data_IF_679883227240
#
_entry.id   IF_679883227240
#
_cell.length_a   1.000
_cell.length_b   1.000
_cell.length_c   1.000
_cell.angle_alpha   90.00
_cell.angle_beta   90.00
_cell.angle_gamma   90.00
#
_symmetry.space_group_name_H-M   'P 1'
#
loop_
_entity.id
_entity.type
_entity.pdbx_description
1 polymer ?
#
# COMPACT_ATOMS: atom_id res chain seq x y z
N UNK A 1 41.97 -2.11 -12.45
CA UNK A 1 42.01 -2.85 -11.39
C UNK A 1 40.49 -3.24 -11.43
N UNK A 2 40.11 -4.27 -11.54
CA UNK A 2 39.10 -5.01 -11.21
C UNK A 2 38.22 -4.24 -10.13
N UNK A 3 36.72 -3.69 -10.07
CA UNK A 3 36.48 -3.50 -9.16
C UNK A 3 35.53 -4.24 -8.09
N UNK A 4 36.02 -4.58 -7.08
CA UNK A 4 35.26 -5.56 -6.42
C UNK A 4 34.21 -5.53 -6.44
N UNK A 5 33.02 -6.55 -6.51
CA UNK A 5 31.87 -6.31 -6.01
C UNK A 5 31.37 -6.22 -4.55
N UNK A 6 30.41 -5.19 -4.43
CA UNK A 6 30.33 -4.82 -3.18
C UNK A 6 29.41 -6.31 -2.45
N UNK A 7 29.89 -6.43 -1.20
CA UNK A 7 29.90 -7.87 -0.46
C UNK A 7 28.29 -7.81 -0.30
N UNK A 8 27.83 -8.95 -0.79
CA UNK A 8 26.22 -9.33 -0.83
C UNK A 8 25.86 -9.53 0.57
N UNK A 9 24.85 -8.57 1.31
CA UNK A 9 24.64 -8.51 2.61
C UNK A 9 24.07 -10.14 2.63
N UNK A 10 23.80 -10.42 4.11
CA UNK A 10 24.14 -11.79 4.81
C UNK A 10 22.06 -11.66 4.28
N UNK A 11 22.02 -12.92 4.39
CA UNK A 11 20.05 -12.63 3.88
C UNK A 11 19.19 -12.52 4.60
N UNK A 12 19.22 -11.84 6.19
CA UNK A 12 18.85 -11.03 6.97
C UNK A 12 18.61 -9.88 6.66
N UNK A 13 19.32 -9.13 5.61
CA UNK A 13 19.00 -7.97 5.36
C UNK A 13 18.32 -7.39 4.06
N UNK A 14 17.89 -8.70 3.34
CA UNK A 14 17.48 -8.92 1.84
C UNK A 14 15.62 -8.39 2.00
N UNK A 15 15.42 -7.38 1.36
CA UNK A 15 13.97 -7.51 1.20
C UNK A 15 13.22 -8.51 0.67
N UNK A 16 11.56 -9.06 0.95
CA UNK A 16 11.52 -10.48 0.52
C UNK A 16 11.28 -10.20 -1.04
N UNK A 17 10.93 -9.47 -1.56
CA UNK A 17 10.28 -9.06 -3.01
C UNK A 17 12.18 -9.24 -3.72
N UNK A 18 13.26 -9.39 -2.81
CA UNK A 18 14.68 -9.04 -3.73
C UNK A 18 15.07 -10.56 -3.26
N UNK A 19 14.77 -11.61 -2.68
CA UNK A 19 14.88 -13.00 -2.49
C UNK A 19 15.04 -13.68 -4.02
N UNK A 20 15.90 -14.38 -3.94
CA UNK A 20 15.90 -14.95 -5.17
C UNK A 20 14.44 -15.96 -5.59
N UNK A 21 14.07 -16.18 -6.94
CA UNK A 21 12.65 -16.56 -6.29
C UNK A 21 12.17 -16.54 -5.88
N UNK A 22 11.99 -15.83 -4.92
CA UNK A 22 10.69 -15.39 -4.01
C UNK A 22 9.05 -15.00 -4.81
N UNK A 23 8.16 -15.91 -4.17
CA UNK A 23 7.01 -15.38 -4.97
C UNK A 23 6.33 -15.16 -3.49
N UNK A 24 5.33 -14.37 -3.42
CA UNK A 24 4.77 -14.01 -2.21
C UNK A 24 3.72 -14.74 -2.26
N UNK A 25 3.18 -15.62 -3.14
CA UNK A 25 2.02 -16.07 -2.89
C UNK A 25 2.53 -17.53 -2.71
N UNK A 26 3.73 -18.23 -2.77
CA UNK A 26 3.90 -19.56 -2.31
C UNK A 26 4.36 -19.24 -0.91
N UNK A 27 4.34 -18.21 -0.28
CA UNK A 27 4.64 -18.25 1.41
C UNK A 27 3.11 -18.51 1.94
N UNK A 28 3.14 -19.95 3.15
CA UNK A 28 2.04 -20.28 3.75
C UNK A 28 1.29 -19.28 4.67
N UNK A 29 0.03 -19.44 4.31
CA UNK A 29 -1.06 -18.66 5.53
C UNK A 29 -0.67 -19.24 6.32
N UNK A 30 -0.72 -18.36 7.92
CA UNK A 30 -0.84 -19.12 9.35
C UNK A 30 -1.77 -18.29 9.92
N UNK A 31 -2.61 -17.47 9.10
CA UNK A 31 -4.22 -17.04 9.90
C UNK A 31 -4.42 -16.38 9.01
N UNK A 32 -6.39 -16.17 9.11
CA UNK A 32 -7.31 -15.14 8.69
C UNK A 32 -8.43 -14.30 9.49
N UNK A 33 -7.80 -13.70 9.78
CA UNK A 33 -8.83 -12.70 10.57
C UNK A 33 -10.60 -12.57 10.54
N UNK A 34 -10.97 -13.99 9.88
CA UNK A 34 -12.47 -13.66 9.49
C UNK A 34 -13.25 -14.11 10.82
N UNK A 35 -12.68 -14.13 12.19
CA UNK A 35 -13.46 -13.85 13.57
C UNK A 35 -13.51 -12.92 13.98
N UNK A 36 -13.24 -11.40 13.10
CA UNK A 36 -13.24 -10.64 13.43
C UNK A 36 -14.53 -9.84 12.15
N UNK A 37 -15.25 -8.42 12.50
CA UNK A 37 -16.28 -8.26 12.04
C UNK A 37 -15.74 -7.45 10.70
N UNK A 38 -16.18 -7.21 9.36
CA UNK A 38 -16.31 -6.70 8.42
C UNK A 38 -16.85 -4.92 8.45
N UNK A 39 -15.91 -4.00 8.20
CA UNK A 39 -16.18 -2.77 8.75
C UNK A 39 -17.72 -2.41 7.85
N UNK A 40 -18.79 -1.72 8.71
CA UNK A 40 -20.58 -2.00 8.19
C UNK A 40 -20.31 -0.73 6.81
N UNK A 41 -20.98 -1.30 6.03
CA UNK A 41 -21.20 -0.34 4.80
C UNK A 41 -21.57 0.71 5.13
N UNK A 42 -22.16 1.76 5.92
CA UNK A 42 -22.61 3.14 5.78
C UNK A 42 -21.09 3.44 6.64
N UNK A 43 -20.21 3.32 7.15
CA UNK A 43 -19.29 3.75 7.60
C UNK A 43 -18.01 4.02 5.97
N UNK A 44 -18.27 3.00 5.29
CA UNK A 44 -17.77 3.15 3.98
C UNK A 44 -17.78 4.45 3.59
N UNK A 45 -19.44 4.80 3.81
CA UNK A 45 -19.89 5.73 2.79
C UNK A 45 -19.01 7.41 2.68
N UNK A 46 -18.96 8.07 1.82
CA UNK A 46 -17.85 9.29 1.59
C UNK A 46 -18.46 10.54 3.12
N UNK A 47 -19.27 10.42 3.28
CA UNK A 47 -19.75 11.34 4.35
C UNK A 47 -19.42 10.93 5.68
N UNK A 48 -19.32 9.57 6.00
CA UNK A 48 -18.62 8.63 7.50
C UNK A 48 -17.40 8.55 6.94
N UNK A 49 -16.58 8.67 6.02
CA UNK A 49 -15.30 8.66 5.92
C UNK A 49 -14.68 9.85 6.32
N UNK A 50 -15.08 11.19 6.02
CA UNK A 50 -14.66 12.48 6.08
C UNK A 50 -15.13 12.74 7.99
N UNK A 51 -16.42 12.06 8.40
CA UNK A 51 -16.66 12.65 9.66
C UNK A 51 -15.27 11.74 10.77
N UNK A 52 -15.06 10.49 10.47
CA UNK A 52 -14.34 9.64 10.95
C UNK A 52 -12.53 10.22 10.58
N UNK A 53 -12.18 10.94 10.16
CA UNK A 53 -11.07 11.85 9.63
C UNK A 53 -11.23 13.17 10.71
N UNK A 54 -11.91 13.56 10.95
CA UNK A 54 -12.35 15.01 11.89
C UNK A 54 -12.58 14.54 12.78
N UNK A 55 -13.20 13.38 13.45
CA UNK A 55 -12.70 12.88 14.89
C UNK A 55 -12.78 11.50 14.91
N UNK A 56 -11.41 11.42 14.81
CA UNK A 56 -11.00 10.05 14.79
C UNK A 56 -11.30 9.42 16.51
N UNK A 57 -11.23 8.01 16.18
CA UNK A 57 -11.25 6.84 17.10
C UNK A 57 -10.05 7.22 18.18
N UNK A 58 -10.29 6.46 19.60
CA UNK A 58 -8.88 6.18 20.09
C UNK A 58 -8.31 4.82 19.19
N UNK A 59 -6.83 4.70 18.66
CA UNK A 59 -6.72 3.63 18.36
C UNK A 59 -5.45 3.49 17.85
N UNK A 60 -4.85 2.25 17.19
CA UNK A 60 -3.70 1.94 17.28
C UNK A 60 -2.90 1.26 15.80
N UNK A 61 -2.12 2.00 14.93
CA UNK A 61 -1.94 0.91 13.59
C UNK A 61 -1.13 -0.10 14.42
N UNK A 62 -2.07 -1.82 14.21
CA UNK A 62 -1.15 -2.83 14.09
C UNK A 62 -0.05 -3.12 13.13
N UNK A 63 0.22 -2.60 12.31
CA UNK A 63 1.62 -2.79 11.57
C UNK A 63 1.94 -1.61 11.39
N UNK A 64 3.15 -1.10 12.42
CA UNK A 64 3.57 0.39 12.10
C UNK A 64 5.20 0.12 11.12
N UNK A 65 5.70 -1.21 10.75
CA UNK A 65 6.67 -1.37 10.36
C UNK A 65 7.41 -3.00 10.10
N UNK A 66 7.53 -3.01 8.92
CA UNK A 66 8.65 -4.20 8.27
C UNK A 66 10.21 -4.30 9.15
N UNK A 67 10.59 -5.32 9.76
CA UNK A 67 11.74 -5.75 10.20
C UNK A 67 12.64 -4.57 9.12
N UNK A 68 13.54 -4.38 9.86
CA UNK A 68 14.60 -3.17 8.86
C UNK A 68 15.75 -4.40 8.18
N UNK A 69 15.93 -4.08 7.13
CA UNK A 69 16.64 -4.91 5.93
C UNK A 69 18.06 -3.77 5.39
N UNK A 70 18.14 -2.48 5.63
CA UNK A 70 19.13 -1.75 5.32
C UNK A 70 19.69 -0.25 6.18
N UNK A 71 21.13 -0.09 5.95
CA UNK A 71 21.51 0.98 6.82
C UNK A 71 21.10 2.10 6.14
N UNK A 72 20.96 2.35 4.70
CA UNK A 72 20.15 3.20 4.30
C UNK A 72 19.43 4.44 5.20
N UNK A 73 19.95 6.11 4.92
CA UNK A 73 19.71 7.12 5.69
C UNK A 73 17.77 6.79 5.49
N UNK A 74 16.94 7.62 6.36
CA UNK A 74 15.70 7.30 6.64
C UNK A 74 14.85 8.18 5.43
N UNK A 75 13.72 7.86 4.54
CA UNK A 75 13.21 8.88 3.66
C UNK A 75 12.15 8.73 3.75
N UNK A 76 11.54 10.12 3.70
CA UNK A 76 9.84 10.23 3.64
C UNK A 76 9.59 9.83 2.39
N UNK A 77 8.50 9.71 2.43
CA UNK A 77 7.85 8.76 1.53
C UNK A 77 6.19 9.54 1.79
N UNK A 78 5.18 9.20 0.65
CA UNK A 78 4.07 9.23 1.20
C UNK A 78 3.23 8.92 -0.61
N UNK A 79 2.14 7.87 -0.14
CA UNK A 79 1.30 7.70 -1.02
C UNK A 79 -0.05 7.91 -0.80
N UNK A 80 -0.52 7.95 -2.16
CA UNK A 80 -2.40 8.24 -2.38
C UNK A 80 -3.09 6.85 -1.48
N UNK A 81 -3.92 6.93 -0.93
CA UNK A 81 -5.04 5.71 -0.59
C UNK A 81 -6.45 6.59 -1.22
N UNK A 82 -6.44 6.43 -2.54
CA UNK A 82 -7.33 6.72 -3.60
C UNK A 82 -9.07 5.86 -3.40
N UNK A 83 -9.95 6.42 -2.90
CA UNK A 83 -11.32 5.60 -2.80
C UNK A 83 -12.19 6.20 -4.03
N UNK A 84 -12.05 5.83 -4.79
CA UNK A 84 -13.07 6.74 -5.98
C UNK A 84 -14.82 6.23 -5.31
N UNK A 85 -14.92 7.65 -6.09
CA UNK A 85 -16.97 7.41 -5.32
C UNK A 85 -17.91 6.65 -6.50
N UNK A 86 -17.46 5.49 -6.98
CA UNK A 86 -18.66 4.64 -7.74
C UNK A 86 -20.09 4.51 -6.95
N UNK A 87 -20.57 3.58 -6.99
CA UNK A 87 -22.30 3.21 -6.49
C UNK A 87 -21.82 2.52 -5.31
N UNK A 88 -20.56 1.86 -4.86
CA UNK A 88 -19.79 1.72 -4.18
C UNK A 88 -18.31 2.14 -3.98
N UNK A 89 -17.84 2.05 -2.71
CA UNK A 89 -16.94 3.00 -3.27
C UNK A 89 -15.56 1.62 -3.47
N UNK A 90 -14.75 2.10 -4.47
CA UNK A 90 -13.75 1.47 -4.71
C UNK A 90 -11.98 2.07 -4.28
N UNK A 91 -11.19 1.50 -4.13
CA UNK A 91 -9.92 1.52 -4.26
C UNK A 91 -9.07 1.65 -5.78
N UNK A 92 -8.27 2.34 -6.16
CA UNK A 92 -7.48 2.49 -7.05
C UNK A 92 -6.10 2.17 -6.87
N UNK A 93 -5.40 1.01 -7.19
CA UNK A 93 -4.29 0.51 -7.14
C UNK A 93 -3.82 0.56 -8.51
N UNK A 94 -2.63 0.57 -8.46
CA UNK A 94 -1.45 0.37 -9.01
C UNK A 94 -0.89 -0.68 -9.40
N UNK A 95 -0.09 -1.36 -10.39
CA UNK A 95 0.52 -2.29 -10.90
C UNK A 95 1.81 -1.74 -11.29
N UNK A 96 3.12 -2.15 -10.97
CA UNK A 96 4.10 -1.26 -11.10
C UNK A 96 4.79 -1.65 -12.50
N UNK A 97 5.18 -1.46 -13.19
CA UNK A 97 5.78 -1.98 -14.55
C UNK A 97 6.66 -3.07 -14.60
N UNK A 98 6.55 -3.85 -15.51
CA UNK A 98 7.98 -5.15 -14.81
C UNK A 98 9.74 -4.77 -15.16
N UNK A 99 9.88 -4.20 -16.02
CA UNK A 99 11.00 -4.02 -16.19
C UNK A 99 11.80 -3.02 -15.07
N UNK A 100 11.34 -2.16 -14.18
CA UNK A 100 11.48 -1.54 -12.81
C UNK A 100 12.54 -2.71 -12.04
N UNK A 101 13.76 -2.56 -11.47
CA UNK A 101 14.85 -2.76 -11.02
C UNK A 101 14.33 -3.55 -9.57
N UNK A 102 13.40 -2.81 -9.24
CA UNK A 102 12.37 -3.04 -7.63
C UNK A 102 11.27 -3.02 -7.81
N UNK A 103 10.90 -3.86 -7.07
CA UNK A 103 8.89 -4.14 -6.78
C UNK A 103 8.65 -4.39 -8.33
N UNK A 104 8.93 -4.70 -9.30
CA UNK A 104 8.58 -5.71 -10.39
C UNK A 104 7.24 -6.15 -10.22
N UNK A 105 6.17 -5.44 -11.20
CA UNK A 105 4.83 -6.16 -11.17
C UNK A 105 4.62 -6.31 -9.56
N UNK A 106 4.65 -5.64 -8.21
CA UNK A 106 3.74 -5.64 -7.15
C UNK A 106 2.60 -4.10 -7.32
N UNK A 107 1.73 -4.64 -6.55
CA UNK A 107 0.16 -3.91 -6.58
C UNK A 107 0.51 -3.12 -5.48
N UNK A 108 0.60 -1.68 -5.51
CA UNK A 108 0.86 -0.56 -4.71
C UNK A 108 0.07 0.48 -5.04
N UNK A 109 -0.41 1.38 -3.60
CA UNK A 109 -0.64 2.93 -4.25
C UNK A 109 0.12 3.49 -4.98
N UNK A 110 -0.51 4.63 -5.76
CA UNK A 110 -0.04 5.81 -6.33
C UNK A 110 1.27 6.68 -5.19
N UNK A 111 2.33 6.61 -5.50
CA UNK A 111 3.22 7.42 -4.67
C UNK A 111 4.86 6.84 -4.60
N UNK A 112 5.59 7.61 -3.74
CA UNK A 112 6.60 8.07 -4.16
C UNK A 112 7.82 8.90 -3.15
N UNK A 113 8.53 9.14 -3.34
CA UNK A 113 9.77 9.79 -2.36
C UNK A 113 9.31 11.04 -2.19
N UNK A 114 9.68 11.95 -1.01
CA UNK A 114 9.20 13.38 -0.71
C UNK A 114 10.32 13.92 -1.44
N UNK A 115 9.79 14.55 -2.18
CA UNK A 115 10.73 15.87 -3.24
C UNK A 115 11.50 17.29 -2.42
N UNK A 116 12.50 17.92 -2.28
CA UNK A 116 12.40 19.14 -1.46
C UNK A 116 11.22 19.71 -1.82
N UNK A 117 10.53 19.99 -2.83
CA UNK A 117 9.08 21.20 -3.48
C UNK A 117 8.36 20.78 -2.78
N UNK A 118 8.16 19.60 -2.38
CA UNK A 118 6.65 18.89 -2.03
C UNK A 118 6.63 19.70 -0.14
N UNK A 119 5.73 20.52 -0.33
CA UNK A 119 5.09 21.23 1.05
C UNK A 119 4.74 20.73 2.41
N UNK A 120 4.34 19.21 1.65
CA UNK A 120 3.83 17.73 2.88
C UNK A 120 3.48 16.67 1.95
N UNK A 121 3.29 16.09 2.74
CA UNK A 121 2.87 14.50 2.71
C UNK A 121 1.51 14.06 1.47
N UNK A 122 0.90 15.20 1.67
CA UNK A 122 -0.43 15.47 0.88
C UNK A 122 0.16 15.69 -0.64
N UNK A 123 0.66 17.01 -0.78
CA UNK A 123 1.64 17.23 -1.70
C UNK A 123 2.27 16.41 -2.59
N UNK A 124 2.76 15.46 -1.66
CA UNK A 124 4.23 14.39 -2.61
C UNK A 124 2.99 13.40 -3.26
N UNK A 125 1.99 13.04 -2.13
CA UNK A 125 0.85 11.92 -2.92
C UNK A 125 0.07 12.18 -3.99
N UNK A 126 -0.10 13.51 -4.11
CA UNK A 126 -0.89 14.36 -5.36
C UNK A 126 0.32 14.43 -6.07
N UNK A 127 1.33 14.42 -6.37
CA UNK A 127 2.20 15.06 -7.39
C UNK A 127 2.47 13.62 -7.63
N UNK A 128 2.79 12.63 -6.98
CA UNK A 128 2.86 11.14 -7.76
C UNK A 128 2.04 10.66 -8.35
N UNK A 129 0.79 10.83 -7.90
CA UNK A 129 -0.50 10.37 -8.30
C UNK A 129 -0.32 10.84 -9.83
N UNK A 130 -0.53 12.43 -9.93
CA UNK A 130 -0.24 13.15 -11.09
C UNK A 130 0.85 12.66 -12.37
N UNK A 131 2.31 12.13 -11.71
CA UNK A 131 3.03 11.74 -12.71
C UNK A 131 2.94 10.15 -13.00
N UNK A 132 2.36 9.33 -12.14
CA UNK A 132 2.51 7.45 -12.34
C UNK A 132 1.01 7.31 -13.25
N UNK A 133 0.17 8.05 -12.69
CA UNK A 133 -1.60 7.81 -13.13
C UNK A 133 -2.07 9.25 -13.70
N UNK A 134 -1.69 9.74 -13.64
CA UNK A 134 -2.42 11.14 -14.35
C UNK A 134 -3.52 11.74 -13.53
N UNK A 135 -3.38 11.59 -12.66
CA UNK A 135 -4.63 11.39 -11.67
C UNK A 135 -4.69 12.90 -11.30
N UNK A 136 -5.32 13.85 -11.92
CA UNK A 136 -5.36 15.66 -11.06
C UNK A 136 -5.87 15.71 -10.13
N UNK A 137 -5.46 16.86 -9.27
CA UNK A 137 -5.36 17.21 -8.19
C UNK A 137 -7.22 17.39 -7.74
N UNK A 138 -7.54 18.21 -8.61
CA UNK A 138 -8.84 18.74 -9.03
C UNK A 138 -10.21 17.40 -8.68
N UNK A 139 -9.93 16.47 -8.97
CA UNK A 139 -10.59 15.58 -8.88
C UNK A 139 -10.18 14.47 -7.19
N UNK A 140 -9.30 15.23 -6.37
CA UNK A 140 -8.72 14.89 -5.42
C UNK A 140 -9.20 15.78 -4.02
N UNK A 141 -10.43 15.39 -3.12
CA UNK A 141 -10.63 15.56 -1.89
C UNK A 141 -9.87 14.98 -0.83
N UNK A 142 -8.23 15.35 -0.24
CA UNK A 142 -7.51 14.75 0.94
C UNK A 142 -8.26 15.21 1.80
N UNK A 143 -8.89 14.09 2.70
CA UNK A 143 -9.90 14.16 3.88
C UNK A 143 -9.21 13.10 5.44
N UNK A 144 -7.51 13.10 5.38
CA UNK A 144 -6.52 12.95 6.16
C UNK A 144 -5.62 12.51 5.74
N UNK A 145 -4.63 11.93 6.72
CA UNK A 145 -3.30 10.82 6.83
C UNK A 145 -3.35 9.90 7.84
N UNK A 146 -3.32 8.44 7.53
CA UNK A 146 -2.43 7.41 8.42
C UNK A 146 -1.58 7.44 9.04
N UNK A 147 -1.14 7.00 10.11
CA UNK A 147 -0.10 6.80 10.50
C UNK A 147 0.90 6.28 9.78
N UNK A 148 2.30 6.99 9.85
CA UNK A 148 3.28 6.42 8.71
C UNK A 148 3.76 4.61 9.07
N UNK A 149 3.99 4.57 8.25
CA UNK A 149 4.65 2.72 7.85
C UNK A 149 5.82 3.22 7.54
N UNK A 150 6.65 2.05 8.09
CA UNK A 150 8.37 1.68 7.88
C UNK A 150 8.36 0.91 6.80
N UNK A 151 8.78 1.26 5.94
CA UNK A 151 9.26 -0.50 5.09
C UNK A 151 10.23 -0.72 5.47
N UNK A 152 10.76 -2.06 5.06
CA UNK A 152 12.32 -2.30 4.53
C UNK A 152 13.07 -1.95 4.16
N UNK A 153 13.24 -0.95 3.43
CA UNK A 153 13.45 -0.34 2.69
C UNK A 153 13.97 0.96 3.27
N UNK A 154 13.43 1.20 4.70
CA UNK A 154 13.74 2.54 5.57
C UNK A 154 12.94 3.76 5.28
N UNK A 155 12.10 3.47 3.89
CA UNK A 155 10.94 4.68 3.87
C UNK A 155 10.18 4.79 4.71
N UNK A 156 9.67 5.97 5.26
CA UNK A 156 8.84 6.25 6.16
C UNK A 156 7.48 6.88 5.76
N UNK A 157 6.36 5.97 5.09
CA UNK A 157 5.37 6.29 4.24
C UNK A 157 4.35 6.58 5.07
N UNK A 158 4.03 7.85 4.33
CA UNK A 158 2.81 8.49 4.92
C UNK A 158 1.85 8.21 3.87
N UNK A 159 0.29 7.12 4.42
CA UNK A 159 -0.40 7.22 3.58
C UNK A 159 -1.64 8.04 3.70
N UNK A 160 -1.97 9.30 2.61
CA UNK A 160 -2.84 9.93 2.57
C UNK A 160 -4.13 9.61 1.76
N UNK A 161 -4.86 9.63 2.58
CA UNK A 161 -6.54 9.26 2.26
C UNK A 161 -7.22 10.20 1.46
N UNK A 162 -7.67 9.80 -0.12
CA UNK A 162 -8.17 10.82 -0.87
C UNK A 162 -9.55 10.33 -1.19
N UNK A 163 -10.53 11.03 -0.78
CA UNK A 163 -11.84 10.95 -2.41
C UNK A 163 -11.55 11.09 -3.73
N UNK A 164 -12.11 10.21 -4.56
CA UNK A 164 -11.25 10.82 -5.79
C UNK A 164 -12.95 10.58 -6.63
N UNK A 165 -13.03 12.02 -7.66
CA UNK A 165 -14.63 12.18 -7.94
C UNK A 165 -14.35 10.87 -8.97
N UNK A 166 -15.93 10.42 -9.44
CA UNK A 166 -15.76 9.07 -10.28
C UNK A 166 -15.88 9.37 -11.68
N UNK A 167 -15.68 11.02 -12.00
CA UNK A 167 -15.11 11.09 -13.57
C UNK A 167 -14.00 11.76 -13.91
N UNK A 168 -13.27 11.05 -12.95
CA UNK A 168 -11.60 11.00 -13.01
C UNK A 168 -11.24 10.43 -14.15
N UNK A 169 -10.09 10.93 -14.84
CA UNK A 169 -9.31 10.27 -15.85
C UNK A 169 -8.36 9.43 -15.89
N UNK A 170 -7.84 8.54 -16.31
CA UNK A 170 -6.29 8.42 -15.61
C UNK A 170 -5.65 8.22 -17.12
N UNK A 171 -4.19 8.81 -17.13
CA UNK A 171 -3.03 8.73 -18.00
C UNK A 171 -1.80 8.23 -17.80
N UNK A 172 -2.35 6.92 -17.66
CA UNK A 172 -0.75 5.86 -17.03
C UNK A 172 0.44 6.16 -18.02
N UNK A 173 1.57 6.34 -16.82
CA UNK A 173 2.90 6.57 -17.00
C UNK A 173 3.33 5.27 -17.62
N UNK A 174 3.87 4.58 -18.58
CA UNK A 174 4.29 3.28 -18.96
C UNK A 174 5.08 2.76 -18.44
N UNK A 175 5.83 3.87 -18.15
CA UNK A 175 7.85 3.72 -17.44
C UNK A 175 7.30 3.04 -16.38
N UNK A 176 6.35 3.10 -15.22
CA UNK A 176 5.92 3.13 -13.97
C UNK A 176 5.67 2.00 -13.59
N UNK A 177 3.88 2.42 -14.18
CA UNK A 177 2.38 1.70 -14.45
C UNK A 177 2.22 1.07 -15.55
N UNK A 178 2.33 -0.33 -14.74
CA UNK A 178 1.36 -1.17 -16.41
C UNK A 178 -0.07 -1.32 -16.47
N UNK A 179 -0.62 -1.26 -15.33
CA UNK A 179 -1.72 -1.66 -15.27
C UNK A 179 -2.65 -0.66 -14.04
N UNK A 180 -3.75 -0.07 -13.79
CA UNK A 180 -4.58 0.08 -12.90
C UNK A 180 -5.76 -0.30 -12.73
N UNK A 181 -6.69 -0.64 -11.40
CA UNK A 181 -7.86 -1.27 -11.60
C UNK A 181 -8.26 -0.79 -9.98
N UNK A 182 -9.40 -1.30 -10.02
CA UNK A 182 -10.43 -0.85 -8.71
C UNK A 182 -10.41 -1.90 -7.89
N UNK A 183 -10.39 -1.82 -6.59
CA UNK A 183 -10.83 -3.29 -5.61
C UNK A 183 -11.68 -2.50 -4.71
N UNK A 184 -13.02 -2.85 -4.39
CA UNK A 184 -14.29 -2.54 -3.37
C UNK A 184 -13.86 -2.34 -2.11
N UNK A 185 -14.07 -0.91 -1.70
CA UNK A 185 -13.29 -0.91 -0.45
C UNK A 185 -14.19 -1.65 0.26
N UNK A 186 -14.95 -2.21 0.65
CA UNK A 186 -15.51 -3.36 1.25
C UNK A 186 -15.17 -4.52 1.27
N UNK A 187 -14.40 -4.60 0.23
CA UNK A 187 -14.00 -6.11 0.12
C UNK A 187 -12.32 -5.85 1.18
N UNK A 188 -11.63 -4.87 0.52
CA UNK A 188 -10.37 -4.47 1.36
C UNK A 188 -10.46 -4.15 3.10
N UNK A 189 -12.19 -3.57 3.38
CA UNK A 189 -12.38 -3.57 4.89
C UNK A 189 -13.03 -4.82 5.82
N UNK A 190 -13.25 -5.98 4.88
CA UNK A 190 -13.38 -6.95 5.26
C UNK A 190 -12.10 -8.36 5.31
N UNK A 191 -11.66 -8.08 7.32
CA UNK A 191 -10.62 -9.35 8.06
C UNK A 191 -10.42 -10.43 7.28
N UNK A 192 -12.06 -10.99 6.64
CA UNK A 192 -11.53 -12.34 6.41
C UNK A 192 -10.95 -12.80 4.39
N UNK A 193 -10.77 -11.65 4.27
CA UNK A 193 -10.22 -11.42 2.78
C UNK A 193 -8.42 -11.00 3.37
N UNK A 194 -7.77 -10.95 4.58
CA UNK A 194 -7.16 -10.31 5.24
C UNK A 194 -5.79 -11.76 5.37
N UNK A 195 -4.77 -12.52 4.92
CA UNK A 195 -4.24 -13.25 4.85
C UNK A 195 -2.72 -13.35 5.65
N UNK A 196 -2.78 -13.95 6.85
CA UNK A 196 -1.24 -13.32 7.56
C UNK A 196 -0.55 -14.88 6.47
N UNK A 197 0.90 -14.06 6.45
CA UNK A 197 1.97 -15.28 6.14
C UNK A 197 2.51 -14.85 6.90
N UNK A 198 3.81 -15.33 6.99
CA UNK A 198 5.23 -16.06 7.99
C UNK A 198 6.20 -16.73 7.09
N UNK A 199 7.11 -16.29 6.88
CA UNK A 199 8.43 -17.39 6.48
C UNK A 199 9.62 -16.88 7.12
N UNK A 200 10.41 -18.04 7.24
CA UNK A 200 11.93 -17.77 8.09
C UNK A 200 12.98 -17.48 6.84
N UNK A 201 13.73 -16.35 7.08
CA UNK A 201 14.55 -15.48 6.18
C UNK A 201 15.88 -15.50 6.89
N UNK A 202 16.60 -16.19 6.84
CA UNK A 202 18.00 -15.74 7.80
C UNK A 202 18.18 -16.26 9.14
N UNK A 203 16.93 -17.25 9.74
CA UNK A 203 17.04 -17.47 11.11
C UNK A 203 16.01 -16.28 11.31
N UNK A 204 15.68 -15.75 11.11
CA UNK A 204 14.09 -14.74 11.40
C UNK A 204 12.69 -14.44 10.86
N UNK A 205 12.12 -14.46 11.70
CA UNK A 205 10.53 -15.01 11.13
C UNK A 205 10.01 -13.68 10.33
N UNK A 206 9.40 -13.79 9.30
CA UNK A 206 9.14 -12.66 9.05
C UNK A 206 7.59 -12.60 8.82
N UNK A 207 6.61 -11.78 8.74
CA UNK A 207 5.59 -11.86 8.90
C UNK A 207 4.76 -10.39 7.83
N UNK A 208 3.75 -10.83 6.98
CA UNK A 208 2.68 -9.64 6.10
C UNK A 208 1.75 -10.39 5.67
N UNK A 209 0.95 -9.60 5.66
CA UNK A 209 -0.80 -9.27 4.89
C UNK A 209 -0.76 -9.48 3.26
N UNK A 210 -1.58 -10.42 2.71
CA UNK A 210 -1.84 -10.54 1.50
C UNK A 210 -3.76 -10.24 1.71
N UNK A 211 -4.08 -10.05 0.43
CA UNK A 211 -5.60 -9.83 -0.26
C UNK A 211 -5.77 -10.06 -1.08
N UNK A 212 -5.69 -11.27 -1.62
CA UNK A 212 -5.73 -11.76 -3.17
C UNK A 212 -7.52 -11.47 -3.14
N UNK A 213 -7.35 -10.76 -4.47
CA UNK A 213 -8.66 -10.43 -5.07
C UNK A 213 -8.63 -11.06 -6.75
N UNK A 214 -9.82 -11.30 -6.73
CA UNK A 214 -10.46 -11.82 -8.13
C UNK A 214 -10.33 -10.87 -9.30
N UNK A 215 -9.80 -10.40 -9.93
CA UNK A 215 -10.73 -9.58 -10.70
C UNK A 215 -11.35 -10.40 -12.24
N UNK A 216 -12.35 -10.69 -12.30
CA UNK A 216 -12.57 -11.78 -13.39
C UNK A 216 -12.03 -13.00 -13.10
N UNK A 217 -10.97 -13.22 -13.98
CA UNK A 217 -10.29 -14.83 -14.17
C UNK A 217 -8.96 -14.35 -13.79
N UNK A 218 -8.16 -12.87 -13.28
CA UNK A 218 -7.36 -12.69 -12.97
C UNK A 218 -7.02 -12.55 -11.54
N UNK A 219 -5.98 -12.95 -10.70
CA UNK A 219 -5.81 -12.65 -9.56
C UNK A 219 -4.78 -11.31 -9.38
N UNK A 220 -5.14 -10.26 -8.38
CA UNK A 220 -4.62 -8.84 -8.17
C UNK A 220 -3.96 -9.34 -6.47
N UNK A 221 -2.85 -10.35 -6.48
CA UNK A 221 -2.29 -10.55 -5.17
C UNK A 221 -1.66 -9.22 -4.56
N UNK A 222 -2.88 -8.59 -3.94
CA UNK A 222 -2.25 -7.15 -3.16
C UNK A 222 -1.43 -7.82 -1.46
N UNK A 223 -0.42 -7.60 -1.30
CA UNK A 223 0.59 -8.14 -0.34
C UNK A 223 1.81 -7.17 0.37
N UNK A 224 2.14 -7.12 1.12
CA UNK A 224 3.48 -6.44 1.44
C UNK A 224 2.54 -5.37 2.58
N UNK A 225 3.60 -4.18 1.83
CA UNK A 225 3.39 -2.56 2.53
C UNK A 225 1.82 -2.35 2.16
N UNK A 226 1.25 -2.36 0.81
CA UNK A 226 0.07 -1.77 0.29
C UNK A 226 -0.77 -2.80 1.66
N UNK A 227 -0.90 -3.80 1.69
CA UNK A 227 -1.78 -4.64 2.28
C UNK A 227 -1.30 -4.57 3.58
N UNK A 228 -0.53 -4.05 4.42
CA UNK A 228 -0.14 -3.45 5.79
C UNK A 228 -1.20 -2.33 6.03
N UNK A 229 -1.02 -0.88 5.00
CA UNK A 229 -1.76 -0.22 5.27
C UNK A 229 -3.28 -0.61 5.29
N UNK A 230 -3.38 -1.13 4.56
CA UNK A 230 -4.97 -1.35 4.02
C UNK A 230 -5.62 -2.23 5.77
N UNK A 231 -4.39 -2.94 6.10
CA UNK A 231 -4.85 -3.77 7.47
C UNK A 231 -5.19 -2.23 8.63
N UNK A 232 -4.10 -1.73 8.53
CA UNK A 232 -4.66 -0.24 9.87
C UNK A 232 -5.40 0.48 9.07
N UNK A 233 -6.37 0.58 7.68
CA UNK A 233 -7.54 1.25 7.59
C UNK A 233 -8.18 0.75 7.49
N UNK A 234 -8.51 -0.52 7.32
CA UNK A 234 -9.63 -1.54 8.54
C UNK A 234 -9.79 -1.04 9.78
N UNK A 235 -8.15 -1.11 10.55
CA UNK A 235 -8.70 -0.97 11.95
C UNK A 235 -9.00 0.33 12.51
N UNK A 236 -8.78 1.58 11.67
CA UNK A 236 -9.10 2.15 11.56
C UNK A 236 -10.34 2.77 11.79
N UNK A 237 -11.35 2.17 10.48
CA UNK A 237 -12.58 2.55 10.27
C UNK A 237 -13.34 1.51 11.09
N UNK A 238 -12.93 0.29 11.70
CA UNK A 238 -13.25 -0.52 13.14
C UNK A 238 -13.19 -0.09 14.20
N UNK A 239 -12.39 1.00 14.49
CA UNK A 239 -12.46 1.18 15.91
C UNK A 239 -13.40 2.01 16.50
#
# INVERSE_FOLDING_TARGET
MPIDPAPVPPPEFVPLSKLPNFDPRAVPVTGIDAHLPPVRLEVLQPAALRERFVRPPAWTPEVRSEPRFTDRQIALAAVLVPVVLREQPMVLLTERATHLSTHSGQIAFPGGRRDDTDCDAADTAQREALEEIGLAREHIEVIGELPTYTTGTRFVVTPVVGLIAPDHQLALNPHEVSDAFEVPLAFLMNPAHHHRHRIEVGGNSREFFSMPYMQGSAERFIWGATAGMLRNLYRFLAA
#
